data_IF_067622021284
#
_entry.id   IF_067622021284
#
_cell.length_a   1.000
_cell.length_b   1.000
_cell.length_c   1.000
_cell.angle_alpha   90.00
_cell.angle_beta   90.00
_cell.angle_gamma   90.00
#
_symmetry.space_group_name_H-M   'P 1'
#
loop_
_entity.id
_entity.type
_entity.pdbx_description
1 polymer ?
#
# COMPACT_ATOMS: atom_id res chain seq x y z
N UNK A 1 -11.92 8.87 17.83
CA UNK A 1 -13.01 8.30 16.98
C UNK A 1 -13.38 9.40 16.09
N UNK A 2 -12.71 10.69 15.93
CA UNK A 2 -12.75 11.64 14.75
C UNK A 2 -12.67 11.09 13.60
N UNK A 3 -11.50 10.01 13.51
CA UNK A 3 -11.05 10.25 12.40
C UNK A 3 -12.15 8.95 11.25
N UNK A 4 -12.52 8.36 12.26
CA UNK A 4 -13.74 7.15 11.63
C UNK A 4 -15.19 8.06 11.35
N UNK A 5 -15.15 9.28 11.96
CA UNK A 5 -16.14 10.35 11.26
C UNK A 5 -15.80 11.00 10.38
N UNK A 6 -14.93 11.10 10.18
CA UNK A 6 -14.55 12.16 8.95
C UNK A 6 -14.26 11.05 7.68
N UNK A 7 -14.29 9.77 7.87
CA UNK A 7 -14.14 8.60 6.56
C UNK A 7 -15.76 8.73 6.44
N UNK A 8 -16.46 8.21 7.46
CA UNK A 8 -17.69 8.25 7.04
C UNK A 8 -18.51 9.68 6.23
N UNK A 9 -17.79 10.68 7.26
CA UNK A 9 -18.79 11.74 6.29
C UNK A 9 -18.34 11.99 4.93
N UNK A 10 -16.49 12.12 4.45
CA UNK A 10 -16.50 11.43 3.22
C UNK A 10 -17.19 10.88 2.09
N UNK A 11 -17.27 9.42 2.69
CA UNK A 11 -17.67 8.52 2.04
C UNK A 11 -19.35 9.34 1.34
N UNK A 12 -20.14 9.69 2.66
CA UNK A 12 -21.15 10.05 2.86
C UNK A 12 -21.77 10.98 1.71
N UNK A 13 -20.60 11.71 1.68
CA UNK A 13 -20.98 13.10 0.71
C UNK A 13 -20.38 12.54 -0.99
N UNK A 14 -20.09 11.35 -1.48
CA UNK A 14 -19.75 10.65 -2.28
C UNK A 14 -17.93 11.00 -2.99
N UNK A 15 -17.53 11.28 -1.31
CA UNK A 15 -15.93 11.45 -1.84
C UNK A 15 -15.10 10.02 -2.25
N UNK A 16 -14.35 10.25 -3.23
CA UNK A 16 -13.58 8.59 -2.95
C UNK A 16 -12.14 8.83 -1.76
N UNK A 17 -12.57 8.16 -0.88
CA UNK A 17 -11.51 7.61 0.37
C UNK A 17 -10.55 6.90 -0.49
N UNK A 18 -9.12 7.23 0.09
CA UNK A 18 -8.52 6.61 0.27
C UNK A 18 -7.42 6.54 1.70
N UNK A 19 -7.29 5.57 2.20
CA UNK A 19 -6.39 5.05 3.56
C UNK A 19 -4.68 5.12 3.26
N UNK A 20 -4.17 5.77 3.69
CA UNK A 20 -2.16 5.62 3.75
C UNK A 20 -2.13 5.09 5.34
N UNK A 21 -1.44 3.80 5.51
CA UNK A 21 -0.91 3.65 6.73
C UNK A 21 0.55 3.70 6.59
N UNK A 22 0.97 3.55 7.54
CA UNK A 22 2.57 3.31 7.68
C UNK A 22 2.78 2.62 8.88
N UNK A 23 3.60 1.48 8.35
CA UNK A 23 3.74 0.69 9.24
C UNK A 23 5.16 0.41 9.93
N UNK A 24 5.28 -0.25 10.81
CA UNK A 24 7.41 -0.58 11.23
C UNK A 24 8.35 0.46 11.84
N UNK A 25 7.22 1.37 12.50
CA UNK A 25 7.78 2.33 13.39
C UNK A 25 9.12 1.59 14.24
N UNK A 26 9.35 2.76 14.57
CA UNK A 26 10.95 1.99 15.79
C UNK A 26 10.65 1.21 16.93
N UNK A 27 9.57 1.81 17.59
CA UNK A 27 8.90 0.96 18.34
C UNK A 27 8.02 0.18 18.62
N UNK A 28 7.13 0.00 17.12
CA UNK A 28 6.12 -0.80 16.79
C UNK A 28 6.59 -2.63 16.95
N UNK A 29 4.88 -2.88 17.65
CA UNK A 29 4.77 -4.49 17.50
C UNK A 29 4.50 -4.75 16.62
N UNK A 30 4.33 -6.08 16.09
CA UNK A 30 3.72 -6.93 15.80
C UNK A 30 1.85 -6.91 15.67
N UNK A 31 1.72 -7.00 16.86
CA UNK A 31 0.47 -6.55 17.43
C UNK A 31 -0.42 -4.93 16.97
N UNK A 32 0.64 -4.22 16.64
CA UNK A 32 0.36 -2.85 16.44
C UNK A 32 -0.02 -2.59 14.90
N UNK A 33 0.89 -3.25 13.88
CA UNK A 33 1.11 -3.75 12.46
C UNK A 33 -0.45 -4.20 12.18
N UNK A 34 -0.51 -5.40 12.96
CA UNK A 34 -2.17 -6.32 12.75
C UNK A 34 -3.08 -5.80 12.57
N UNK A 35 -2.91 -4.54 14.09
CA UNK A 35 -4.68 -3.66 14.50
C UNK A 35 -4.14 -2.53 13.17
N UNK A 36 -3.04 -1.92 12.58
CA UNK A 36 -3.38 -0.80 11.28
C UNK A 36 -4.09 -1.41 10.20
N UNK A 37 -3.39 -2.61 9.88
CA UNK A 37 -4.00 -3.92 9.05
C UNK A 37 -6.09 -4.37 8.99
N UNK A 38 -6.02 -4.37 10.07
CA UNK A 38 -7.12 -5.11 10.02
C UNK A 38 -8.17 -3.82 10.27
N UNK A 39 -8.06 -2.37 10.86
CA UNK A 39 -8.34 -1.36 11.22
C UNK A 39 -8.50 -1.03 9.51
N UNK A 40 -7.50 -0.90 8.42
CA UNK A 40 -7.93 -0.76 7.19
C UNK A 40 -8.97 -1.53 6.64
N UNK A 41 -8.88 -2.61 6.87
CA UNK A 41 -9.70 -4.18 6.48
C UNK A 41 -11.55 -3.46 6.92
N UNK A 42 -11.01 -3.01 8.43
CA UNK A 42 -12.76 -2.73 8.84
C UNK A 42 -13.23 -1.64 8.16
N UNK A 43 -12.79 -0.46 7.85
CA UNK A 43 -13.05 0.93 6.51
C UNK A 43 -13.21 0.69 5.34
N UNK A 44 -12.67 -0.79 4.84
CA UNK A 44 -13.00 -1.46 3.85
C UNK A 44 -14.08 -1.33 3.98
N UNK A 45 -14.72 -2.89 4.53
CA UNK A 45 -15.80 -2.99 4.71
C UNK A 45 -16.96 -2.23 5.23
N UNK A 46 -16.89 -1.58 5.95
CA UNK A 46 -17.63 -0.19 6.57
C UNK A 46 -18.19 0.63 5.85
N UNK A 47 -17.26 1.49 5.87
CA UNK A 47 -17.37 2.52 4.68
C UNK A 47 -16.82 2.65 3.40
N UNK A 48 -16.53 1.42 2.76
CA UNK A 48 -16.59 1.92 1.47
C UNK A 48 -15.44 2.33 0.80
N UNK A 49 -14.15 2.48 1.68
CA UNK A 49 -12.99 2.71 1.36
C UNK A 49 -12.56 2.29 -0.16
N UNK A 50 -12.12 2.91 -1.23
CA UNK A 50 -12.01 2.62 -2.60
C UNK A 50 -10.43 1.88 -2.42
N UNK A 51 -9.62 2.18 -1.81
CA UNK A 51 -8.14 2.22 -1.81
C UNK A 51 -7.30 2.39 -0.29
N UNK A 52 -6.66 1.31 -0.05
CA UNK A 52 -5.73 1.49 1.10
C UNK A 52 -4.42 0.80 0.81
N UNK A 53 -3.50 1.69 1.51
CA UNK A 53 -2.09 1.52 1.21
C UNK A 53 -1.48 1.26 2.29
N UNK A 54 -0.35 0.39 2.61
CA UNK A 54 0.61 0.12 3.54
C UNK A 54 1.89 0.52 3.01
N UNK A 55 2.50 1.70 3.30
CA UNK A 55 4.27 2.03 3.45
C UNK A 55 5.08 1.57 4.52
N UNK A 56 6.05 0.83 4.49
CA UNK A 56 6.58 0.67 5.16
C UNK A 56 7.43 1.90 5.99
N UNK A 57 7.75 2.14 7.30
CA UNK A 57 8.48 3.41 7.53
C UNK A 57 9.50 3.60 6.96
N UNK A 58 9.91 4.90 6.56
CA UNK A 58 11.50 5.34 6.53
C UNK A 58 11.84 6.26 7.18
N UNK A 59 13.13 6.53 7.39
CA UNK A 59 13.35 7.83 8.25
C UNK A 59 14.14 8.90 7.07
N UNK A 60 13.27 9.78 6.80
CA UNK A 60 13.67 11.09 6.18
C UNK A 60 14.34 11.89 6.78
N UNK A 61 15.80 12.13 5.95
CA UNK A 61 16.20 13.71 6.74
C UNK A 61 15.54 14.63 6.97
N UNK A 62 16.10 15.21 8.06
CA UNK A 62 15.45 16.45 8.66
C UNK A 62 14.19 15.76 9.50
N UNK A 63 13.85 14.62 9.89
CA UNK A 63 12.66 14.28 10.82
C UNK A 63 13.32 14.16 12.24
N UNK A 64 12.56 14.31 13.07
CA UNK A 64 13.43 13.83 14.45
C UNK A 64 14.16 12.66 15.06
N UNK A 65 12.88 11.56 14.50
CA UNK A 65 13.13 10.05 13.69
C UNK A 65 14.37 9.86 13.44
N UNK A 66 14.89 10.71 12.18
CA UNK A 66 15.88 10.27 11.36
C UNK A 66 17.26 10.53 12.37
N UNK A 67 17.22 11.69 13.25
CA UNK A 67 18.59 12.36 13.91
C UNK A 67 18.53 11.22 14.97
N UNK A 68 17.52 10.99 15.74
CA UNK A 68 17.09 10.03 16.61
C UNK A 68 17.99 8.39 16.43
N UNK A 69 17.65 7.82 15.25
CA UNK A 69 18.27 6.65 14.81
C UNK A 69 19.71 7.07 13.97
N UNK A 70 20.07 7.85 13.54
CA UNK A 70 21.34 8.39 13.36
C UNK A 70 22.16 8.44 14.73
N UNK A 71 21.84 9.62 15.88
CA UNK A 71 22.70 9.23 17.11
C UNK A 71 22.67 8.05 17.59
N UNK A 72 21.61 6.89 17.48
CA UNK A 72 21.79 5.65 18.05
C UNK A 72 22.55 4.95 16.82
N UNK A 73 23.32 5.43 16.03
CA UNK A 73 23.79 4.59 15.04
C UNK A 73 23.70 3.57 13.99
N UNK A 74 21.95 3.33 14.09
CA UNK A 74 20.78 2.34 13.30
C UNK A 74 20.88 2.67 12.18
N UNK A 75 20.90 4.10 11.67
CA UNK A 75 20.76 4.49 10.44
C UNK A 75 22.60 4.66 9.63
N UNK A 76 22.69 4.53 8.62
CA UNK A 76 23.68 5.09 7.97
C UNK A 76 23.07 5.93 6.86
N UNK A 77 23.61 6.92 5.79
CA UNK A 77 23.52 7.38 5.27
C UNK A 77 24.42 7.45 4.27
N UNK A 78 24.19 5.52 3.36
CA UNK A 78 24.76 5.40 2.08
C UNK A 78 23.81 5.04 0.94
N UNK A 79 24.36 4.68 -0.03
CA UNK A 79 23.77 4.78 -1.57
C UNK A 79 22.10 3.31 -1.24
N UNK A 80 22.52 2.20 -0.13
CA UNK A 80 21.65 1.45 -0.10
C UNK A 80 20.27 2.23 1.06
N UNK A 81 20.61 3.16 1.76
CA UNK A 81 19.45 4.04 2.30
C UNK A 81 18.70 4.93 1.09
N UNK A 82 19.44 5.32 0.48
CA UNK A 82 18.42 6.36 -0.92
C UNK A 82 17.95 5.47 -1.48
N UNK A 83 18.30 4.08 -2.09
CA UNK A 83 17.93 2.84 -2.32
C UNK A 83 16.35 2.45 -1.93
N UNK A 84 16.66 2.23 -0.45
CA UNK A 84 15.92 2.29 0.42
C UNK A 84 14.31 3.25 0.63
N UNK A 85 14.55 4.42 0.90
CA UNK A 85 13.73 5.63 0.44
C UNK A 85 12.68 5.58 -0.84
N UNK A 86 13.50 4.93 -1.98
CA UNK A 86 12.40 4.95 -3.15
C UNK A 86 12.06 3.85 -3.20
N UNK A 87 10.68 3.88 -2.58
CA UNK A 87 9.79 2.96 -2.45
C UNK A 87 9.12 1.77 -3.66
N UNK A 88 10.19 1.28 -4.55
CA UNK A 88 10.33 1.02 -6.06
C UNK A 88 9.96 -0.44 -5.63
N UNK A 89 11.24 -0.98 -4.87
CA UNK A 89 11.51 -1.93 -4.20
C UNK A 89 10.86 -2.62 -3.65
N UNK A 90 9.83 -3.65 -3.34
CA UNK A 90 9.02 -4.32 -2.72
C UNK A 90 9.54 -5.59 -2.39
N UNK A 91 11.21 -5.67 -2.99
CA UNK A 91 11.53 -6.52 -2.11
C UNK A 91 13.01 -6.34 -1.33
N UNK A 92 13.60 -5.53 -1.21
CA UNK A 92 14.38 -4.72 -0.50
C UNK A 92 13.96 -3.98 0.46
N UNK A 93 13.29 -4.59 1.66
CA UNK A 93 12.85 -4.06 2.96
C UNK A 93 13.73 -3.82 3.81
N UNK A 94 14.44 -2.67 3.96
CA UNK A 94 15.12 -2.43 5.75
C UNK A 94 13.93 -2.27 6.39
N UNK A 95 13.98 -2.40 7.88
CA UNK A 95 13.25 -2.24 8.83
C UNK A 95 14.27 -1.62 9.76
N UNK A 96 13.56 -0.12 10.41
CA UNK A 96 14.25 0.56 10.84
C UNK A 96 13.58 -0.03 12.93
N UNK A 97 12.67 -1.32 12.74
CA UNK A 97 11.73 -2.10 13.58
C UNK A 97 12.68 -2.29 14.52
N UNK A 98 12.77 -2.66 16.10
CA UNK A 98 13.41 -2.95 16.90
C UNK A 98 12.85 -4.60 16.84
N UNK A 99 11.88 -4.88 16.86
CA UNK A 99 11.01 -6.22 17.01
C UNK A 99 10.69 -6.80 15.78
N UNK A 100 10.55 -6.45 14.71
CA UNK A 100 10.24 -7.15 13.22
C UNK A 100 11.02 -6.56 12.31
N UNK A 101 11.65 -8.17 11.51
CA UNK A 101 12.71 -7.94 10.19
C UNK A 101 11.78 -7.46 9.53
N UNK A 102 12.86 -7.23 8.21
CA UNK A 102 12.44 -6.22 6.98
C UNK A 102 11.75 -7.36 6.18
N UNK A 103 11.77 -8.62 6.15
CA UNK A 103 11.03 -9.64 5.21
C UNK A 103 9.82 -9.75 6.32
N UNK A 104 9.49 -9.63 7.48
CA UNK A 104 8.23 -9.85 8.32
C UNK A 104 7.32 -8.39 7.09
N UNK A 105 7.79 -7.72 7.66
CA UNK A 105 7.07 -5.69 7.13
C UNK A 105 7.00 -6.45 5.67
N UNK A 106 7.81 -6.53 4.43
CA UNK A 106 7.41 -6.83 3.71
C UNK A 106 5.63 -7.81 3.38
N UNK A 107 5.78 -8.75 4.43
CA UNK A 107 4.89 -10.33 4.23
C UNK A 107 3.69 -9.32 4.98
N UNK A 108 3.91 -8.11 6.07
CA UNK A 108 2.65 -7.95 6.50
C UNK A 108 2.15 -6.61 5.44
N UNK A 109 2.91 -5.83 4.78
CA UNK A 109 2.43 -5.24 3.92
C UNK A 109 1.67 -6.04 2.77
N UNK A 110 2.26 -6.76 2.12
CA UNK A 110 1.35 -7.93 1.29
C UNK A 110 0.42 -8.23 2.34
N UNK A 111 0.26 -9.42 3.12
CA UNK A 111 -0.87 -9.44 3.77
C UNK A 111 -1.89 -8.20 3.82
N UNK A 112 -1.52 -7.59 4.42
CA UNK A 112 -2.48 -5.76 4.58
C UNK A 112 -3.22 -5.32 2.98
N UNK A 113 -2.52 -5.47 1.97
CA UNK A 113 -2.96 -5.25 0.59
C UNK A 113 -3.98 -6.36 0.18
N UNK A 114 -4.00 -7.36 0.51
CA UNK A 114 -4.36 -8.61 0.09
C UNK A 114 -5.63 -8.82 0.87
N UNK A 115 -5.76 -8.60 1.93
CA UNK A 115 -6.78 -8.49 3.29
C UNK A 115 -7.89 -7.56 2.89
N UNK A 116 -7.34 -5.85 2.40
CA UNK A 116 -7.74 -4.83 2.27
C UNK A 116 -8.79 -5.07 1.26
N UNK A 117 -7.79 -5.45 -0.60
CA UNK A 117 -8.80 -5.62 -1.26
C UNK A 117 -10.01 -6.86 -1.29
N UNK A 118 -9.57 -7.93 -1.09
CA UNK A 118 -10.24 -8.66 -0.75
C UNK A 118 -11.82 -8.37 -0.40
N UNK A 119 -11.16 -7.55 0.91
CA UNK A 119 -12.70 -6.71 1.50
C UNK A 119 -13.16 -5.86 0.86
N UNK A 120 -12.45 -5.30 0.00
CA UNK A 120 -13.24 -4.29 -1.13
C UNK A 120 -13.81 -4.93 -1.89
N UNK A 121 -13.65 -5.60 -2.66
CA UNK A 121 -14.31 -6.32 -3.86
C UNK A 121 -15.25 -7.50 -3.08
N UNK A 122 -15.41 -8.08 -2.22
CA UNK A 122 -16.29 -9.05 -1.25
C UNK A 122 -17.45 -8.05 -0.70
N UNK A 123 -17.21 -6.76 -0.40
CA UNK A 123 -17.85 -5.99 0.40
C UNK A 123 -19.16 -5.34 -0.50
N UNK A 124 -18.79 -5.48 -1.93
CA UNK A 124 -19.22 -4.50 -2.78
C UNK A 124 -19.01 -5.19 -4.28
N UNK A 125 -19.78 -6.61 -4.70
CA UNK A 125 -19.45 -7.47 -5.80
C UNK A 125 -19.67 -6.62 -7.39
N UNK A 126 -20.39 -5.80 -7.14
CA UNK A 126 -20.39 -4.32 -8.38
C UNK A 126 -19.36 -4.50 -8.74
N UNK A 127 -18.26 -3.74 -7.85
CA UNK A 127 -17.09 -3.54 -8.81
C UNK A 127 -16.06 -4.44 -9.03
N UNK A 128 -16.42 -5.51 -8.94
CA UNK A 128 -15.83 -6.71 -10.03
C UNK A 128 -16.30 -6.70 -11.24
N UNK A 129 -17.76 -6.37 -11.30
CA UNK A 129 -18.13 -6.80 -12.40
C UNK A 129 -17.57 -5.28 -13.28
N UNK A 130 -17.95 -3.83 -12.79
CA UNK A 130 -17.24 -2.69 -13.08
C UNK A 130 -15.86 -2.66 -13.83
N UNK A 131 -14.73 -3.61 -13.06
CA UNK A 131 -13.37 -3.66 -13.36
C UNK A 131 -13.67 -4.43 -14.43
N UNK A 132 -14.17 -5.65 -14.43
CA UNK A 132 -13.85 -6.12 -15.94
C UNK A 132 -14.86 -5.61 -17.48
N UNK A 133 -15.61 -5.09 -17.05
CA UNK A 133 -16.41 -4.03 -18.02
C UNK A 133 -15.48 -2.83 -18.51
N UNK A 134 -14.80 -2.30 -17.68
CA UNK A 134 -14.05 -1.60 -18.13
C UNK A 134 -12.48 -1.86 -18.64
N UNK A 135 -11.98 -2.95 -18.33
CA UNK A 135 -10.65 -3.49 -18.45
C UNK A 135 -10.50 -3.61 -19.97
N UNK A 136 -11.76 -4.17 -20.78
CA UNK A 136 -11.78 -4.34 -22.03
C UNK A 136 -12.31 -2.94 -23.24
N UNK A 137 -12.12 -1.97 -22.04
CA UNK A 137 -12.60 -0.73 -22.96
C UNK A 137 -11.26 -0.25 -23.66
N UNK A 138 -11.60 0.56 -24.49
CA UNK A 138 -10.15 1.42 -25.52
C UNK A 138 -9.52 2.01 -24.39
N UNK A 139 -10.59 3.11 -23.14
CA UNK A 139 -10.06 3.97 -22.33
C UNK A 139 -10.28 3.28 -20.93
N UNK A 140 -9.40 2.58 -20.54
CA UNK A 140 -9.00 2.13 -18.88
C UNK A 140 -9.07 3.32 -17.96
N UNK A 141 -10.13 3.11 -16.98
CA UNK A 141 -10.00 4.09 -16.07
C UNK A 141 -9.86 3.02 -14.63
N UNK A 142 -8.74 3.08 -14.09
CA UNK A 142 -8.75 1.88 -12.76
C UNK A 142 -9.28 3.04 -11.71
N UNK A 143 -10.16 2.08 -10.82
CA UNK A 143 -11.01 2.97 -9.83
C UNK A 143 -9.86 3.05 -8.71
N UNK A 144 -9.00 1.86 -8.62
CA UNK A 144 -7.53 1.80 -7.36
C UNK A 144 -6.40 2.02 -7.59
N UNK A 145 -5.54 1.69 -6.68
CA UNK A 145 -4.28 0.78 -7.30
C UNK A 145 -3.88 -0.06 -7.87
N UNK A 146 -4.78 -1.24 -7.09
CA UNK A 146 -4.70 -2.40 -8.01
C UNK A 146 -5.35 -2.46 -9.04
N UNK A 147 -6.39 -1.94 -9.25
CA UNK A 147 -6.53 -1.99 -10.61
C UNK A 147 -5.46 -1.44 -11.83
N UNK A 148 -4.70 -0.69 -11.33
CA UNK A 148 -4.05 0.09 -12.38
C UNK A 148 -3.13 -1.07 -12.49
N UNK A 149 -2.46 -1.47 -11.25
CA UNK A 149 -1.33 -2.26 -11.39
C UNK A 149 -1.72 -3.30 -12.49
N UNK A 150 -2.75 -4.22 -12.20
CA UNK A 150 -2.97 -5.08 -13.14
C UNK A 150 -3.49 -4.77 -14.60
N UNK A 151 -3.72 -3.47 -14.75
CA UNK A 151 -3.76 -2.74 -16.72
C UNK A 151 -2.82 -2.53 -16.96
N UNK A 152 -1.38 -2.01 -15.97
CA UNK A 152 -0.08 -1.81 -16.32
C UNK A 152 0.45 -3.50 -16.93
N UNK A 153 0.64 -3.91 -16.18
CA UNK A 153 1.19 -5.37 -16.24
C UNK A 153 0.43 -6.58 -17.26
N UNK A 154 -0.75 -5.65 -17.42
CA UNK A 154 -1.44 -6.62 -18.81
C UNK A 154 -0.50 -5.86 -20.24
N UNK A 155 -0.34 -4.67 -19.78
CA UNK A 155 -0.03 -3.93 -21.03
C UNK A 155 1.40 -4.02 -21.24
N UNK A 156 2.23 -3.97 -20.36
CA UNK A 156 3.48 -4.52 -20.50
C UNK A 156 3.60 -5.87 -20.90
N UNK A 157 2.60 -6.93 -20.88
CA UNK A 157 2.37 -8.41 -21.60
C UNK A 157 2.49 -8.53 -23.05
N UNK A 158 2.13 -7.43 -23.43
CA UNK A 158 1.40 -7.13 -24.85
C UNK A 158 1.84 -6.91 -25.72
N UNK A 159 2.50 -5.52 -24.80
CA UNK A 159 4.01 -4.55 -25.50
C UNK A 159 5.39 -5.96 -25.61
N UNK A 160 5.44 -6.45 -25.50
CA UNK A 160 6.83 -7.83 -24.76
C UNK A 160 6.06 -8.91 -25.99
N UNK A 161 4.97 -9.62 -26.02
CA UNK A 161 4.42 -10.46 -27.18
C UNK A 161 4.76 -9.51 -28.51
N UNK A 162 4.24 -8.27 -28.71
CA UNK A 162 4.47 -7.35 -29.86
C UNK A 162 5.90 -7.26 -30.51
N UNK A 163 6.97 -7.73 -29.42
CA UNK A 163 8.46 -7.32 -29.63
C UNK A 163 9.06 -8.45 -30.32
N UNK A 164 8.73 -9.45 -29.82
CA UNK A 164 8.62 -10.79 -30.14
C UNK A 164 8.32 -11.66 -31.72
N UNK A 165 7.66 -10.68 -31.36
CA UNK A 165 6.80 -11.37 -33.08
C UNK A 165 7.41 -10.41 -34.02
N UNK A 166 8.23 -9.57 -33.75
CA UNK A 166 8.84 -8.79 -34.61
C UNK A 166 10.37 -9.12 -35.03
N UNK A 167 11.35 -9.79 -33.54
CA UNK A 167 11.85 -10.60 -34.26
C UNK A 167 12.42 -11.64 -34.97
#
# INVERSE_FOLDING_TARGET
>A
DRLIESIKTAARIGHTVKLNFIIGFPHETLIDCLKSIFFGAYCALRFGVLDVNYAIFSAYPGSELFEKLKKEKKLHVDDNYFKNLSYQDVTQTFSYCEHISGKMLAFLRFFGFSLSYITIYISRPIRIYNFFKNFFQKNFFPSNLFEQRIYDFYVRLKLNKKKNSIS
#
